data_IF_727571998445
#
_entry.id   IF_727571998445
#
_cell.length_a   1.000
_cell.length_b   1.000
_cell.length_c   1.000
_cell.angle_alpha   90.00
_cell.angle_beta   90.00
_cell.angle_gamma   90.00
#
_symmetry.space_group_name_H-M   'P 1'
#
loop_
_entity.id
_entity.type
_entity.pdbx_description
1 polymer ?
#
# COMPACT_ATOMS: atom_id res chain seq x y z
N UNK A 1 -27.31 12.78 -19.16
CA UNK A 1 -26.67 12.38 -17.54
C UNK A 1 -25.52 12.59 -17.30
N UNK A 2 -25.44 12.44 -15.97
CA UNK A 2 -23.96 13.36 -15.67
C UNK A 2 -22.61 11.78 -15.55
N UNK A 3 -21.78 12.39 -15.95
CA UNK A 3 -20.51 11.10 -15.78
C UNK A 3 -20.63 11.15 -14.75
N UNK A 4 -20.46 9.63 -14.78
CA UNK A 4 -20.14 8.96 -13.53
C UNK A 4 -18.86 9.18 -12.78
N UNK A 5 -18.35 9.82 -11.93
CA UNK A 5 -17.50 10.05 -11.07
C UNK A 5 -15.72 9.04 -11.41
N UNK A 6 -14.80 9.80 -11.79
CA UNK A 6 -13.86 8.80 -12.21
C UNK A 6 -13.25 8.56 -11.17
N UNK A 7 -12.88 7.10 -11.06
CA UNK A 7 -12.57 6.27 -10.15
C UNK A 7 -10.99 6.86 -9.52
N UNK A 8 -11.09 6.88 -8.03
CA UNK A 8 -9.98 7.63 -7.10
C UNK A 8 -9.22 6.78 -7.51
N UNK A 9 -7.67 7.24 -7.03
CA UNK A 9 -6.49 6.43 -7.09
C UNK A 9 -6.49 6.19 -5.67
N UNK A 10 -6.00 4.59 -5.76
CA UNK A 10 -5.28 4.15 -4.36
C UNK A 10 -4.06 3.40 -4.97
N UNK A 11 -2.86 3.82 -4.22
CA UNK A 11 -1.43 3.76 -4.79
C UNK A 11 -1.08 2.21 -3.42
N UNK A 12 -0.87 1.53 -4.21
CA UNK A 12 -0.10 0.39 -2.92
C UNK A 12 1.30 0.49 -2.90
N UNK A 13 1.60 0.26 -1.86
CA UNK A 13 2.97 0.24 -1.59
C UNK A 13 3.54 -1.45 -1.89
N UNK A 14 5.22 -1.45 -1.93
CA UNK A 14 5.55 -2.88 -1.98
C UNK A 14 4.95 -3.98 -1.14
N UNK A 15 4.72 -4.06 -0.01
CA UNK A 15 4.32 -4.83 1.49
C UNK A 15 2.77 -5.11 0.94
N UNK A 16 1.88 -4.33 0.77
CA UNK A 16 0.77 -4.31 0.84
C UNK A 16 0.13 -4.72 -0.85
N UNK A 17 0.93 -4.78 -2.07
CA UNK A 17 0.72 -5.38 -3.64
C UNK A 17 1.11 -6.74 -3.17
N UNK A 18 2.37 -7.21 -2.22
CA UNK A 18 2.81 -8.23 -2.27
C UNK A 18 2.07 -9.23 -1.64
N UNK A 19 1.42 -8.73 -0.08
CA UNK A 19 0.31 -9.79 0.74
C UNK A 19 -1.00 -9.94 -0.07
N UNK A 20 -1.64 -9.44 -0.77
CA UNK A 20 -2.91 -9.42 -1.50
C UNK A 20 -2.50 -10.18 -2.88
N UNK A 21 -1.26 -10.23 -3.08
CA UNK A 21 -1.18 -11.53 -4.59
C UNK A 21 -1.14 -12.95 -3.83
N UNK A 22 -1.02 -12.67 -2.82
CA UNK A 22 -1.20 -14.41 -1.90
C UNK A 22 -2.83 -14.17 -1.86
N UNK A 23 -3.68 -13.35 -2.22
CA UNK A 23 -4.67 -14.18 -2.36
C UNK A 23 -5.30 -14.55 -3.99
N UNK A 24 -6.54 -15.50 -4.00
CA UNK A 24 -6.40 -15.56 -5.49
C UNK A 24 -7.16 -14.59 -6.62
N UNK A 25 -7.26 -13.34 -5.83
CA UNK A 25 -7.56 -12.29 -6.92
C UNK A 25 -6.71 -12.08 -8.12
N UNK A 26 -7.05 -11.98 -9.22
CA UNK A 26 -6.39 -11.48 -10.64
C UNK A 26 -7.41 -10.90 -11.84
N UNK A 27 -7.15 -10.66 -12.10
CA UNK A 27 -6.05 -9.34 -11.89
C UNK A 27 -6.26 -8.65 -10.61
N UNK A 28 -5.52 -8.43 -10.32
CA UNK A 28 -5.77 -7.25 -8.78
C UNK A 28 -5.51 -6.45 -9.33
N UNK A 29 -4.28 -5.69 -9.82
CA UNK A 29 -3.80 -4.32 -9.70
C UNK A 29 -4.36 -3.47 -11.49
N UNK A 30 -5.05 -2.66 -11.38
CA UNK A 30 -5.43 -1.50 -12.74
C UNK A 30 -6.72 -1.99 -12.73
N UNK A 31 -7.61 -2.74 -11.66
CA UNK A 31 -8.67 -2.99 -11.42
C UNK A 31 -9.56 -1.75 -10.64
N UNK A 32 -11.14 -1.54 -11.08
CA UNK A 32 -11.91 -0.60 -10.08
C UNK A 32 -12.82 -1.31 -9.00
N UNK A 33 -12.40 -1.15 -7.71
CA UNK A 33 -13.19 -1.75 -6.94
C UNK A 33 -13.40 -0.92 -5.90
N UNK A 34 -14.88 -0.62 -5.38
CA UNK A 34 -15.27 0.21 -4.63
C UNK A 34 -14.88 1.56 -5.14
N UNK A 35 -14.99 2.09 -5.90
CA UNK A 35 -14.56 3.69 -6.98
C UNK A 35 -12.74 3.82 -6.85
N UNK A 36 -12.44 2.71 -6.54
CA UNK A 36 -10.73 3.06 -6.23
C UNK A 36 -10.57 2.68 -7.87
N UNK A 37 -9.21 2.57 -7.78
CA UNK A 37 -8.66 2.00 -9.40
C UNK A 37 -7.25 1.51 -8.15
N UNK A 38 -6.43 0.51 -7.96
CA UNK A 38 -5.52 0.36 -7.42
C UNK A 38 -4.11 0.22 -8.37
N UNK A 39 -3.45 0.49 -8.35
CA UNK A 39 -2.32 1.26 -8.76
C UNK A 39 -0.79 1.02 -8.06
N UNK A 40 -0.06 0.23 -8.31
CA UNK A 40 1.34 0.83 -7.41
C UNK A 40 2.34 1.38 -8.25
N UNK A 41 3.48 2.04 -7.66
CA UNK A 41 4.58 2.42 -8.84
C UNK A 41 5.64 1.59 -9.54
N UNK A 42 5.86 2.05 -10.63
CA UNK A 42 7.17 1.10 -10.93
C UNK A 42 8.11 0.96 -10.30
N UNK A 43 8.66 2.06 -9.70
CA UNK A 43 9.74 2.14 -8.62
C UNK A 43 9.65 1.12 -7.62
N UNK A 44 8.64 0.89 -6.95
CA UNK A 44 8.64 -0.71 -5.71
C UNK A 44 8.26 -1.48 -6.36
N UNK A 45 7.92 -1.85 -8.04
CA UNK A 45 8.06 -2.96 -8.57
C UNK A 45 9.68 -3.10 -8.65
N UNK A 46 10.46 -2.14 -9.17
CA UNK A 46 12.00 -2.54 -9.17
C UNK A 46 12.45 -2.93 -8.24
N UNK A 47 12.31 -2.22 -7.05
CA UNK A 47 12.33 -2.41 -5.52
C UNK A 47 12.10 -3.66 -4.99
N UNK A 48 10.72 -4.37 -5.37
CA UNK A 48 11.07 -5.71 -5.26
C UNK A 48 11.64 -6.66 -6.36
N UNK A 49 11.75 -6.63 -7.73
CA UNK A 49 12.53 -7.12 -8.01
C UNK A 49 13.98 -7.31 -7.95
N UNK A 50 14.76 -6.47 -7.25
CA UNK A 50 16.25 -6.15 -6.79
C UNK A 50 16.26 -6.78 -5.82
N UNK A 51 15.04 -7.01 -4.79
CA UNK A 51 15.09 -7.25 -3.10
C UNK A 51 14.80 -8.95 -3.30
N UNK A 52 16.14 -9.94 -3.48
CA UNK A 52 16.53 -11.55 -4.06
C UNK A 52 15.50 -12.06 -2.30
N UNK A 53 15.83 -11.51 -1.58
CA UNK A 53 14.87 -12.08 -0.08
C UNK A 53 13.26 -11.47 -0.63
N UNK A 54 12.91 -10.69 -0.90
CA UNK A 54 11.39 -10.69 -1.19
C UNK A 54 11.09 -11.73 -2.87
N UNK A 55 12.04 -11.66 -3.34
CA UNK A 55 11.85 -12.49 -3.85
C UNK A 55 11.79 -13.98 -3.93
N UNK A 56 12.49 -14.57 -2.72
CA UNK A 56 12.02 -15.52 -2.36
C UNK A 56 10.81 -16.16 -1.77
N UNK A 57 10.66 -15.19 -0.56
CA UNK A 57 9.43 -14.95 0.20
C UNK A 57 8.20 -14.99 -0.97
N UNK A 58 7.94 -14.17 -1.56
CA UNK A 58 6.78 -13.95 -2.90
C UNK A 58 7.14 -14.33 -4.07
N UNK A 59 7.97 -15.57 -4.04
CA UNK A 59 8.33 -15.89 -5.25
C UNK A 59 6.98 -16.07 -6.38
N UNK A 60 6.33 -16.44 -5.99
CA UNK A 60 4.53 -16.94 -6.85
C UNK A 60 3.83 -15.01 -7.60
N UNK A 61 4.52 -14.11 -6.78
CA UNK A 61 4.58 -12.56 -7.62
C UNK A 61 5.57 -12.30 -8.15
N UNK A 62 6.43 -13.21 -8.20
CA UNK A 62 7.69 -12.97 -9.77
C UNK A 62 7.26 -13.76 -11.42
N UNK A 63 6.22 -14.45 -11.22
CA UNK A 63 5.76 -14.97 -12.33
C UNK A 63 4.64 -14.62 -12.89
N UNK A 64 3.69 -15.44 -14.45
CA UNK A 64 2.53 -15.49 -15.00
C UNK A 64 1.70 -16.13 -13.94
N UNK A 65 0.43 -15.56 -14.10
CA UNK A 65 -0.19 -14.92 -14.44
C UNK A 65 0.39 -12.85 -13.66
N UNK A 66 0.64 -13.64 -12.55
CA UNK A 66 0.81 -12.17 -11.35
C UNK A 66 1.95 -11.41 -12.02
N UNK A 67 3.25 -11.79 -12.66
CA UNK A 67 4.31 -10.44 -12.78
C UNK A 67 3.33 -9.72 -13.65
N UNK A 68 2.71 -10.14 -14.84
CA UNK A 68 2.03 -9.62 -16.15
C UNK A 68 0.94 -8.57 -15.10
N UNK A 69 0.59 -9.01 -14.37
CA UNK A 69 -0.55 -7.99 -13.80
C UNK A 69 0.22 -7.15 -12.77
N UNK A 70 1.07 -7.28 -12.45
CA UNK A 70 1.84 -6.27 -11.67
C UNK A 70 2.39 -5.49 -12.54
N UNK A 71 3.02 -5.57 -13.65
CA UNK A 71 3.46 -4.61 -14.99
C UNK A 71 2.64 -3.98 -14.94
N UNK A 72 1.19 -4.31 -15.85
CA UNK A 72 -0.05 -4.00 -16.44
C UNK A 72 -0.30 -2.74 -15.14
N UNK A 73 -0.46 -2.78 -13.56
CA UNK A 73 -0.89 -2.45 -12.64
C UNK A 73 0.17 -1.23 -12.30
N UNK A 74 1.38 -0.74 -13.07
CA UNK A 74 1.85 0.02 -12.52
C UNK A 74 1.68 1.18 -13.23
N UNK A 75 1.50 2.73 -12.38
CA UNK A 75 1.14 3.36 -12.71
C UNK A 75 2.09 4.60 -13.99
N UNK A 76 0.97 5.44 -14.71
CA UNK A 76 1.47 5.52 -15.78
C UNK A 76 1.21 7.59 -15.56
N UNK A 77 2.02 8.15 -15.01
CA UNK A 77 1.68 9.35 -14.86
C UNK A 77 2.42 10.18 -16.30
N UNK A 78 1.62 11.48 -16.65
CA UNK A 78 1.70 12.43 -17.57
C UNK A 78 3.31 12.83 -17.09
N UNK A 79 3.65 13.70 -18.24
CA UNK A 79 5.23 14.49 -18.04
C UNK A 79 4.48 15.84 -16.97
N UNK A 80 3.60 16.57 -17.16
CA UNK A 80 4.02 16.94 -15.85
C UNK A 80 3.41 16.65 -14.69
N UNK A 81 2.42 15.47 -14.40
CA UNK A 81 2.54 15.63 -13.25
C UNK A 81 3.71 14.82 -12.84
N UNK A 82 4.53 13.76 -13.60
CA UNK A 82 6.12 13.24 -13.21
C UNK A 82 6.56 14.58 -12.48
N UNK A 83 6.70 15.62 -13.00
CA UNK A 83 7.10 16.61 -13.01
C UNK A 83 7.24 17.30 -11.45
N UNK A 84 5.81 17.49 -11.04
CA UNK A 84 5.41 17.75 -9.93
C UNK A 84 5.40 16.84 -8.84
N UNK A 85 5.42 15.49 -9.30
CA UNK A 85 6.09 14.71 -8.24
C UNK A 85 7.69 14.73 -7.79
N UNK A 86 8.53 14.71 -9.04
CA UNK A 86 10.06 15.18 -8.57
C UNK A 86 10.40 16.05 -7.91
N UNK A 87 9.13 17.44 -7.74
CA UNK A 87 10.15 18.71 -7.41
C UNK A 87 9.27 18.33 -5.56
N UNK A 88 7.89 17.78 -5.32
CA UNK A 88 8.14 17.27 -4.03
C UNK A 88 8.79 16.36 -2.98
N UNK A 89 9.33 15.57 -4.12
CA UNK A 89 10.41 14.28 -3.37
C UNK A 89 11.50 15.06 -2.59
N UNK A 90 12.16 15.86 -3.23
CA UNK A 90 13.37 16.46 -2.06
C UNK A 90 12.97 17.03 -0.59
N UNK A 91 11.85 17.73 -1.03
CA UNK A 91 11.25 18.50 0.21
C UNK A 91 10.77 17.65 1.42
N UNK A 92 9.95 16.40 0.73
CA UNK A 92 8.96 15.75 1.46
C UNK A 92 10.64 14.62 2.25
N UNK A 93 11.67 13.98 1.83
CA UNK A 93 12.60 13.40 1.84
C UNK A 93 13.03 13.44 3.21
N UNK A 94 13.62 15.84 2.88
CA UNK A 94 14.07 15.76 3.94
C UNK A 94 13.33 15.78 5.40
N UNK A 95 11.64 16.09 5.41
CA UNK A 95 10.97 16.52 6.59
C UNK A 95 10.65 14.89 6.86
N UNK A 96 10.52 14.32 6.07
CA UNK A 96 10.32 12.26 6.46
C UNK A 96 11.70 12.00 7.40
N UNK A 97 12.43 12.45 6.86
CA UNK A 97 13.65 12.47 7.85
C UNK A 97 14.36 13.12 8.82
N UNK A 98 13.40 14.50 9.08
CA UNK A 98 13.57 14.97 10.65
C UNK A 98 12.45 14.30 11.55
N UNK A 99 10.86 14.27 11.13
CA UNK A 99 10.30 13.70 11.42
C UNK A 99 10.19 12.00 12.12
N UNK A 100 10.83 11.30 11.32
CA UNK A 100 11.52 9.66 11.79
C UNK A 100 12.78 10.26 13.17
N UNK A 101 13.15 11.12 12.92
CA UNK A 101 14.14 11.60 13.84
C UNK A 101 13.35 11.72 14.71
N UNK A 102 13.00 12.81 15.26
CA UNK A 102 12.19 13.27 16.49
C UNK A 102 10.82 12.09 17.08
N UNK A 103 10.75 11.63 16.39
CA UNK A 103 9.65 10.50 16.48
C UNK A 103 10.60 9.36 17.60
N UNK A 104 12.11 9.06 17.09
CA UNK A 104 12.62 8.33 16.96
C UNK A 104 13.41 8.59 18.75
N UNK A 105 13.61 9.93 18.93
CA UNK A 105 14.14 10.78 20.20
C UNK A 105 13.04 10.30 21.27
N UNK A 106 11.64 10.66 21.26
CA UNK A 106 10.39 10.21 22.09
C UNK A 106 10.29 8.53 21.78
N UNK A 107 11.26 7.27 21.66
CA UNK A 107 11.32 6.14 21.65
C UNK A 107 10.07 5.48 20.59
N UNK A 108 9.77 6.05 19.29
CA UNK A 108 8.87 5.11 18.74
C UNK A 108 9.39 4.29 17.99
N UNK A 109 10.89 3.97 17.98
CA UNK A 109 11.62 3.07 17.29
C UNK A 109 10.78 2.78 15.37
N UNK A 110 11.06 4.17 14.65
CA UNK A 110 10.41 4.39 13.60
C UNK A 110 11.55 3.86 12.18
N UNK A 111 11.54 3.04 11.78
CA UNK A 111 12.45 2.87 10.50
C UNK A 111 12.57 4.10 9.59
N UNK A 112 13.69 4.51 9.26
CA UNK A 112 13.55 6.02 7.87
C UNK A 112 13.45 5.09 6.73
N UNK A 113 12.35 5.95 6.25
CA UNK A 113 11.82 6.06 4.92
C UNK A 113 12.85 5.77 3.08
N UNK A 114 12.64 5.02 2.99
CA UNK A 114 13.00 4.75 1.62
C UNK A 114 12.50 5.60 0.53
N UNK A 115 13.91 5.83 -0.82
CA UNK A 115 13.71 6.76 -1.57
C UNK A 115 11.84 6.67 -2.61
N UNK A 116 11.42 5.56 -2.28
CA UNK A 116 10.50 4.91 -3.09
C UNK A 116 9.08 5.18 -2.54
N UNK A 117 9.14 5.30 -0.65
CA UNK A 117 8.37 5.71 0.15
C UNK A 117 8.03 7.15 -0.46
N UNK A 118 8.97 8.03 -0.37
CA UNK A 118 8.88 9.36 -0.59
C UNK A 118 8.60 9.55 -1.83
N UNK A 119 8.65 8.36 -2.92
CA UNK A 119 7.72 8.72 -4.70
C UNK A 119 6.56 8.37 -4.17
N UNK A 120 6.29 7.23 -3.03
CA UNK A 120 4.86 6.62 -3.38
C UNK A 120 3.87 7.91 -2.32
N UNK A 121 4.58 8.72 -1.54
CA UNK A 121 4.10 9.75 -0.94
C UNK A 121 3.71 10.67 -1.54
N UNK A 122 4.81 11.20 -2.55
CA UNK A 122 4.99 12.53 -3.25
C UNK A 122 3.73 12.70 -4.17
N UNK A 123 3.83 11.01 -5.07
CA UNK A 123 2.39 10.74 -6.06
C UNK A 123 1.54 11.03 -5.54
N UNK A 124 1.15 10.34 -4.03
CA UNK A 124 -0.19 9.85 -3.59
C UNK A 124 -0.75 11.79 -3.06
N UNK A 125 0.20 12.48 -2.62
CA UNK A 125 -0.15 13.92 -2.57
C UNK A 125 -0.73 14.50 -3.95
N UNK A 126 0.29 14.54 -5.11
CA UNK A 126 -0.03 15.01 -6.44
C UNK A 126 -1.08 15.08 -7.11
N UNK A 127 -2.05 13.23 -6.68
CA UNK A 127 -2.67 12.99 -7.52
C UNK A 127 -4.20 12.79 -6.68
N UNK A 128 -4.08 13.60 -5.11
CA UNK A 128 -4.89 13.40 -4.32
C UNK A 128 -5.57 12.17 -3.98
N UNK A 129 -4.32 11.37 -4.15
CA UNK A 129 -4.78 9.38 -4.19
C UNK A 129 -4.95 8.94 -2.70
N UNK A 130 -5.36 7.40 -2.12
CA UNK A 130 -5.24 7.12 -1.06
C UNK A 130 -3.99 6.49 -1.40
N UNK A 131 -3.19 6.15 -0.29
CA UNK A 131 -2.20 5.23 -0.12
C UNK A 131 -2.30 4.10 0.68
N UNK A 132 -1.78 2.86 0.00
CA UNK A 132 -2.38 1.73 1.20
C UNK A 132 -1.01 1.45 1.31
N UNK A 133 -0.48 1.27 2.48
CA UNK A 133 0.98 1.00 3.49
C UNK A 133 0.97 0.20 4.81
N UNK A 134 1.55 -0.70 4.96
CA UNK A 134 1.48 -1.24 6.56
C UNK A 134 2.78 -0.62 7.17
N UNK A 135 3.85 0.40 6.18
CA UNK A 135 5.07 1.10 7.14
C UNK A 135 4.85 1.75 8.07
N UNK A 136 5.27 1.31 9.50
CA UNK A 136 4.64 2.36 10.47
C UNK A 136 5.33 4.00 10.34
N UNK A 137 6.26 4.29 9.65
CA UNK A 137 7.08 5.47 9.59
C UNK A 137 6.13 6.24 8.69
N UNK A 138 5.55 5.54 7.49
CA UNK A 138 5.40 6.53 6.45
C UNK A 138 3.35 6.42 6.82
N UNK A 139 3.00 5.24 7.38
CA UNK A 139 1.42 5.63 8.11
C UNK A 139 1.58 7.08 9.15
N UNK A 140 2.35 6.83 9.89
CA UNK A 140 2.70 8.09 11.19
C UNK A 140 3.05 9.25 9.95
N UNK A 141 3.62 9.02 9.23
CA UNK A 141 3.87 10.94 8.57
C UNK A 141 2.40 10.88 7.82
N UNK A 142 1.93 10.48 7.42
CA UNK A 142 0.85 10.53 6.36
C UNK A 142 -0.07 11.08 7.41
N UNK A 143 -0.39 10.16 8.37
CA UNK A 143 -1.36 11.30 9.68
C UNK A 143 -0.97 12.48 10.35
N UNK A 144 0.21 12.37 10.71
CA UNK A 144 0.72 14.40 10.94
C UNK A 144 1.09 15.04 9.92
N UNK A 145 0.95 15.16 8.62
CA UNK A 145 0.54 15.79 7.63
C UNK A 145 -0.89 16.40 7.44
N UNK A 146 -1.66 15.25 7.54
CA UNK A 146 -2.86 15.49 7.85
C UNK A 146 -4.01 15.90 8.75
N UNK A 147 -3.61 16.05 9.91
CA UNK A 147 -3.60 16.40 11.23
C UNK A 147 -3.40 17.86 11.31
N UNK A 148 -1.90 18.34 10.40
CA UNK A 148 -1.30 19.55 10.67
C UNK A 148 -1.97 20.61 9.31
N UNK A 149 -3.26 20.01 8.19
CA UNK A 149 -3.16 20.64 7.23
C UNK A 149 -2.65 20.65 6.27
N UNK A 150 -1.25 20.14 6.12
CA UNK A 150 -0.37 19.95 5.43
C UNK A 150 -1.07 19.41 3.88
N UNK A 151 -0.45 19.84 2.94
CA UNK A 151 -0.60 19.02 1.49
C UNK A 151 -0.17 16.78 1.57
N UNK A 152 -1.17 16.31 1.59
CA UNK A 152 -1.07 15.36 2.09
C UNK A 152 -1.85 14.43 1.23
N UNK A 153 -1.83 13.53 0.92
CA UNK A 153 -2.77 12.35 -0.05
C UNK A 153 -4.31 12.28 0.55
N UNK A 154 -4.92 11.78 0.40
CA UNK A 154 -6.37 12.10 0.79
C UNK A 154 -6.64 10.78 1.73
N UNK A 155 -6.38 9.56 2.15
CA UNK A 155 -6.50 9.09 2.93
C UNK A 155 -5.13 7.64 3.00
N UNK A 156 -4.75 7.24 4.39
CA UNK A 156 -3.90 6.07 4.38
C UNK A 156 -4.77 4.89 5.15
N UNK A 157 -4.64 3.79 3.70
CA UNK A 157 -4.84 2.45 4.55
C UNK A 157 -3.95 1.44 4.85
N UNK A 158 -4.46 0.28 5.74
CA UNK A 158 -3.49 -1.17 5.81
C UNK A 158 -3.86 -2.06 4.78
N UNK A 159 -3.18 -3.18 4.78
CA UNK A 159 -3.34 -4.27 3.69
C UNK A 159 -4.94 -5.07 4.27
N UNK A 160 -5.00 -5.14 5.73
CA UNK A 160 -6.48 -5.84 6.34
C UNK A 160 -7.48 -4.90 5.30
N UNK A 161 -7.26 -3.61 5.33
CA UNK A 161 -8.43 -2.41 4.97
C UNK A 161 -9.08 -2.54 3.85
N UNK A 162 -7.67 -3.12 2.82
CA UNK A 162 -7.55 -3.62 1.05
C UNK A 162 -8.57 -4.97 0.96
N UNK A 163 -7.75 -6.12 2.20
CA UNK A 163 -8.43 -7.09 2.05
C UNK A 163 -10.26 -7.14 1.96
N UNK A 164 -10.52 -5.86 3.29
CA UNK A 164 -11.76 -6.03 3.45
C UNK A 164 -12.97 -4.71 2.49
N UNK A 165 -11.74 -4.12 1.81
CA UNK A 165 -12.36 -3.57 0.26
C UNK A 165 -12.57 -4.74 -0.71
N UNK A 166 -11.46 -5.70 -0.52
CA UNK A 166 -11.80 -6.60 -2.04
C UNK A 166 -13.27 -7.70 -1.45
N UNK A 167 -13.39 -8.10 -0.38
CA UNK A 167 -14.56 -9.02 0.24
C UNK A 167 -15.95 -8.28 0.33
N UNK A 168 -15.95 -6.80 0.85
CA UNK A 168 -17.01 -6.01 0.56
C UNK A 168 -17.53 -5.80 -1.00
N UNK A 169 -16.81 -6.29 -1.63
CA UNK A 169 -17.10 -5.58 -3.13
C UNK A 169 -16.97 -7.32 -3.79
N UNK A 170 -17.51 -8.28 -3.30
CA UNK A 170 -17.34 -9.85 -3.92
C UNK A 170 -15.99 -10.15 -4.31
N UNK A 171 -15.12 -9.51 -4.44
CA UNK A 171 -13.61 -9.84 -4.71
C UNK A 171 -12.86 -11.17 -4.48
N UNK A 172 -13.44 -11.08 -2.94
CA UNK A 172 -13.35 -12.20 -2.39
C UNK A 172 -14.23 -12.98 -1.45
N UNK A 173 -14.44 -14.47 -1.14
CA UNK A 173 -15.05 -14.92 -0.25
C UNK A 173 -14.15 -14.97 1.10
N UNK A 174 -15.01 -15.13 2.30
CA UNK A 174 -14.91 -14.95 3.85
C UNK A 174 -13.64 -16.21 4.00
N UNK A 175 -13.74 -17.11 3.30
CA UNK A 175 -12.70 -18.21 3.58
C UNK A 175 -11.55 -17.95 2.53
N UNK A 176 -11.71 -17.43 1.77
CA UNK A 176 -10.48 -16.95 1.05
C UNK A 176 -9.93 -15.57 1.60
N UNK A 177 -10.57 -15.22 2.07
CA UNK A 177 -9.69 -13.91 2.77
C UNK A 177 -9.23 -14.78 4.10
N UNK A 178 -9.67 -15.69 4.89
CA UNK A 178 -8.62 -16.22 5.95
C UNK A 178 -8.12 -17.40 5.11
N UNK A 179 -7.80 -18.11 4.08
CA UNK A 179 -6.79 -18.67 3.91
C UNK A 179 -5.24 -17.44 3.59
N UNK A 180 -5.81 -16.65 2.86
CA UNK A 180 -4.87 -14.98 2.37
C UNK A 180 -4.17 -15.15 3.53
N UNK A 181 -4.91 -14.90 4.61
CA UNK A 181 -4.13 -14.13 6.14
C UNK A 181 -3.75 -15.37 7.04
N UNK A 182 -3.90 -16.40 6.71
CA UNK A 182 -3.26 -17.50 7.55
C UNK A 182 -1.75 -17.69 6.74
N UNK A 183 -2.08 -17.20 5.55
CA UNK A 183 -0.99 -16.95 4.61
C UNK A 183 0.06 -16.36 4.64
N UNK A 184 -0.08 -15.35 4.90
CA UNK A 184 0.66 -14.00 5.67
C UNK A 184 1.23 -14.48 7.07
N UNK A 185 0.93 -15.00 7.87
CA UNK A 185 0.74 -15.84 8.99
C UNK A 185 2.19 -16.53 8.94
N UNK A 186 1.56 -17.35 8.18
CA UNK A 186 2.96 -18.13 7.91
C UNK A 186 4.24 -18.12 7.40
N UNK A 187 4.10 -16.67 6.43
CA UNK A 187 5.09 -16.13 6.02
C UNK A 187 6.19 -15.41 6.71
N UNK A 188 5.70 -15.58 7.81
CA UNK A 188 6.55 -14.92 8.87
C UNK A 188 6.59 -13.19 8.45
N UNK A 189 5.99 -12.70 7.22
CA UNK A 189 6.32 -11.44 6.99
C UNK A 189 5.93 -10.37 7.99
N UNK A 190 6.28 -9.46 8.48
CA UNK A 190 6.13 -8.22 9.46
C UNK A 190 4.43 -7.48 9.40
N UNK A 191 3.58 -8.66 9.84
CA UNK A 191 1.79 -8.38 9.92
C UNK A 191 1.86 -7.15 10.08
N UNK A 192 0.78 -6.53 10.19
CA UNK A 192 0.19 -4.63 10.24
C UNK A 192 0.22 -4.77 11.87
N UNK A 193 1.08 -3.88 12.71
CA UNK A 193 0.80 -3.39 14.06
C UNK A 193 -0.29 -3.61 14.55
N UNK A 194 -0.49 -4.45 15.43
CA UNK A 194 -1.88 -4.71 16.17
C UNK A 194 -3.08 -5.40 15.20
N UNK A 195 -2.55 -6.06 14.24
CA UNK A 195 -3.28 -6.56 12.80
C UNK A 195 -4.42 -7.41 13.45
N UNK A 196 -4.10 -8.45 14.73
CA UNK A 196 -5.41 -9.53 15.38
C UNK A 196 -6.52 -8.47 15.71
N UNK A 197 -6.10 -7.50 16.18
CA UNK A 197 -7.05 -7.12 16.71
C UNK A 197 -7.93 -5.65 15.57
N UNK A 198 -7.37 -5.57 14.02
CA UNK A 198 -7.68 -4.45 13.24
C UNK A 198 -8.56 -5.51 12.55
N UNK A 199 -7.98 -7.48 12.69
CA UNK A 199 -8.69 -8.25 11.86
C UNK A 199 -10.36 -8.36 12.60
N UNK A 200 -10.31 -8.35 13.69
CA UNK A 200 -11.61 -8.51 14.77
C UNK A 200 -12.86 -7.25 14.11
N UNK A 201 -12.31 -6.21 14.01
CA UNK A 201 -12.35 -4.54 13.84
C UNK A 201 -13.17 -5.05 12.18
N UNK A 202 -12.10 -5.52 11.49
CA UNK A 202 -12.62 -5.46 9.96
C UNK A 202 -13.55 -6.55 9.55
N UNK A 203 -13.73 -7.57 10.26
CA UNK A 203 -14.33 -9.34 9.97
C UNK A 203 -15.13 -9.34 10.59
N UNK A 204 -15.24 -9.51 12.11
CA UNK A 204 -16.15 -9.17 13.16
C UNK A 204 -15.76 -10.83 13.54
N UNK A 205 -14.71 -11.06 13.24
CA UNK A 205 -14.00 -12.52 13.74
C UNK A 205 -12.60 -12.69 14.46
N UNK A 206 -12.20 -13.57 14.98
CA UNK A 206 -10.93 -13.95 15.84
C UNK A 206 -10.26 -14.50 15.03
N UNK A 207 -8.91 -13.87 15.27
CA UNK A 207 -7.88 -14.10 14.52
C UNK A 207 -6.78 -15.23 14.85
N UNK A 208 -7.24 -15.72 16.11
CA UNK A 208 -6.79 -16.83 16.74
C UNK A 208 -6.44 -18.54 16.16
N UNK A 209 -7.41 -18.87 15.08
CA UNK A 209 -7.54 -19.99 14.64
C UNK A 209 -6.99 -19.79 12.97
N UNK A 210 -5.89 -18.82 13.10
CA UNK A 210 -5.40 -18.28 11.43
C UNK A 210 -4.42 -19.03 11.33
#
# INVERSE_FOLDING_TARGET
>A
MPKAPSPRILLLDTNCFLRLYCSPVLPLLGQVIGGYRLLTLASLIDEFKANSRLGQIFSQVGIPPRSVDLEQGALRLTQPKKRLVEAQRGPLAVYARLFVQHRNTRGARLTPLSCEDTELLATGIVLRGVIATDEKALTELIRDLIAAGEEAPQACIDSLTLLHLLEQHGRLSSQQRRDTVSTWVRMETLLPAGWRRRYLELFGESAEAL
#
